data_IF_760978832673
#
_entry.id   IF_760978832673
#
_cell.length_a   1.000
_cell.length_b   1.000
_cell.length_c   1.000
_cell.angle_alpha   90.00
_cell.angle_beta   90.00
_cell.angle_gamma   90.00
#
_symmetry.space_group_name_H-M   'P 1'
#
loop_
_entity.id
_entity.type
_entity.pdbx_description
1 polymer ?
#
# COMPACT_ATOMS: atom_id res chain seq x y z
N UNK A 1 -7.01 19.51 16.22
CA UNK A 1 -7.20 18.37 15.31
C UNK A 1 -6.33 18.23 14.25
N UNK A 2 -5.21 17.38 14.62
CA UNK A 2 -4.19 17.51 14.05
C UNK A 2 -4.30 16.06 12.83
N UNK A 3 -3.95 16.44 11.69
CA UNK A 3 -4.12 16.12 10.55
C UNK A 3 -3.04 14.96 10.56
N UNK A 4 -3.44 13.53 10.80
CA UNK A 4 -3.38 12.31 11.32
C UNK A 4 -2.61 11.78 9.61
N UNK A 5 -2.97 12.29 8.89
CA UNK A 5 -2.58 11.92 6.99
C UNK A 5 -1.33 12.28 6.41
N UNK A 6 -0.46 13.31 7.24
CA UNK A 6 0.62 13.55 6.76
C UNK A 6 2.18 12.46 7.39
N UNK A 7 1.37 12.11 8.48
CA UNK A 7 2.21 11.24 9.44
C UNK A 7 2.51 9.74 8.70
N UNK A 8 1.75 9.05 7.58
CA UNK A 8 1.97 8.26 7.06
C UNK A 8 2.19 7.92 5.59
N UNK A 9 2.05 9.13 4.89
CA UNK A 9 2.69 9.19 3.43
C UNK A 9 3.52 10.31 3.18
N UNK A 10 4.74 9.42 2.74
CA UNK A 10 5.69 10.66 1.98
C UNK A 10 5.71 11.58 1.26
N UNK A 11 4.66 12.74 0.99
CA UNK A 11 4.43 13.35 -0.02
C UNK A 11 5.48 14.33 -0.35
N UNK A 12 6.28 14.32 0.12
CA UNK A 12 7.46 15.28 -0.22
C UNK A 12 8.31 14.36 -1.10
N UNK A 13 8.44 13.17 -1.03
CA UNK A 13 8.92 12.20 -2.49
C UNK A 13 8.15 11.73 -3.63
N UNK A 14 6.71 11.68 -3.41
CA UNK A 14 5.59 11.64 -4.21
C UNK A 14 4.71 12.53 -4.18
N UNK A 15 4.85 13.49 -4.42
CA UNK A 15 3.85 14.80 -4.13
C UNK A 15 2.44 14.28 -5.55
N UNK A 16 1.71 13.45 -4.73
CA UNK A 16 0.36 12.84 -5.14
C UNK A 16 -0.75 13.94 -5.39
N UNK A 17 -0.74 14.82 -5.05
CA UNK A 17 -1.47 15.89 -5.39
C UNK A 17 -1.12 17.17 -6.43
N UNK A 18 0.17 16.90 -7.31
CA UNK A 18 0.85 17.47 -8.06
C UNK A 18 0.08 16.16 -9.72
N UNK A 19 -0.78 17.41 -10.37
CA UNK A 19 -1.43 16.90 -11.67
C UNK A 19 -0.07 16.20 -12.89
N UNK A 20 0.83 16.98 -12.81
CA UNK A 20 2.30 16.62 -13.42
C UNK A 20 3.38 15.21 -13.13
N UNK A 21 2.88 15.10 -11.66
CA UNK A 21 3.78 14.14 -11.21
C UNK A 21 2.56 12.77 -11.72
N UNK A 22 1.40 12.80 -11.54
CA UNK A 22 0.46 11.67 -11.87
C UNK A 22 0.32 11.55 -13.10
N UNK A 23 0.75 12.38 -14.25
CA UNK A 23 0.49 12.12 -15.50
C UNK A 23 2.12 11.46 -16.16
N UNK A 24 3.00 11.90 -14.92
CA UNK A 24 4.54 11.02 -15.37
C UNK A 24 3.97 9.40 -14.52
N UNK A 25 3.62 9.15 -13.45
CA UNK A 25 3.31 8.10 -13.33
C UNK A 25 2.10 7.55 -14.18
N UNK A 26 1.35 7.91 -14.75
CA UNK A 26 0.45 7.04 -15.55
C UNK A 26 1.43 6.47 -17.01
N UNK A 27 2.12 7.28 -17.23
CA UNK A 27 2.84 6.79 -18.69
C UNK A 27 3.72 5.57 -17.92
N UNK A 28 4.20 6.00 -16.77
CA UNK A 28 5.16 4.89 -16.26
C UNK A 28 4.36 3.49 -16.42
N UNK A 29 2.90 3.66 -15.72
CA UNK A 29 2.07 2.42 -15.74
C UNK A 29 1.77 1.85 -17.11
N UNK A 30 1.61 3.00 -17.48
CA UNK A 30 1.60 2.38 -19.11
C UNK A 30 2.48 1.26 -19.72
N UNK A 31 3.75 2.05 -19.60
CA UNK A 31 4.92 1.60 -20.20
C UNK A 31 5.18 0.08 -19.36
N UNK A 32 4.87 0.23 -18.21
CA UNK A 32 5.61 -0.88 -17.35
C UNK A 32 4.65 -1.95 -16.46
N UNK A 33 3.26 -1.44 -17.03
CA UNK A 33 2.07 -2.57 -16.53
C UNK A 33 2.25 -2.37 -15.56
N UNK A 34 2.94 -1.62 -14.83
CA UNK A 34 2.35 -1.56 -12.64
C UNK A 34 3.72 -0.08 -12.31
N UNK A 35 3.32 0.58 -11.52
CA UNK A 35 3.70 1.36 -11.00
C UNK A 35 4.26 0.88 -9.46
N UNK A 36 5.38 1.57 -8.94
CA UNK A 36 6.05 0.87 -7.56
C UNK A 36 6.60 2.25 -6.99
N UNK A 37 5.37 2.59 -6.04
CA UNK A 37 6.00 3.86 -5.26
C UNK A 37 6.98 3.41 -4.25
N UNK A 38 7.90 3.26 -4.07
CA UNK A 38 9.44 2.72 -3.06
C UNK A 38 9.56 4.16 -1.84
N UNK A 39 8.87 3.59 -0.94
CA UNK A 39 8.75 4.27 0.15
C UNK A 39 7.64 5.29 0.54
N UNK A 40 6.46 5.06 -0.67
CA UNK A 40 5.34 5.67 -0.03
C UNK A 40 4.75 5.69 1.32
N UNK A 41 4.94 4.62 1.74
CA UNK A 41 4.56 4.63 3.17
C UNK A 41 6.06 4.68 4.13
N UNK A 42 5.88 5.22 5.13
CA UNK A 42 6.54 5.84 5.59
C UNK A 42 7.11 4.18 6.38
N UNK A 43 8.55 3.65 7.16
CA UNK A 43 8.75 2.81 7.26
C UNK A 43 7.89 2.45 8.79
N UNK A 44 7.63 3.44 9.86
CA UNK A 44 7.37 3.67 11.45
C UNK A 44 5.98 2.87 10.54
N UNK A 45 4.95 3.13 9.92
CA UNK A 45 3.86 3.01 9.65
C UNK A 45 3.63 1.55 9.01
N UNK A 46 4.47 1.50 8.37
CA UNK A 46 4.75 -0.35 7.51
C UNK A 46 4.69 -1.09 8.89
N UNK A 47 5.61 -0.91 10.24
CA UNK A 47 5.67 -1.40 11.05
C UNK A 47 4.59 -1.66 12.02
N UNK A 48 3.60 -0.35 12.26
CA UNK A 48 2.52 0.32 13.29
C UNK A 48 1.65 -1.07 12.55
N UNK A 49 0.98 -1.16 10.84
CA UNK A 49 0.50 -1.46 10.63
C UNK A 49 0.33 -3.48 10.29
N UNK A 50 1.96 -3.93 10.36
CA UNK A 50 2.06 -4.75 10.85
C UNK A 50 1.94 -5.48 11.89
N UNK A 51 1.82 -4.98 13.27
CA UNK A 51 1.43 -5.28 14.55
C UNK A 51 0.16 -4.99 14.61
N UNK A 52 -0.32 -4.29 14.16
CA UNK A 52 -2.12 -4.10 13.96
C UNK A 52 -2.48 -5.48 13.15
N UNK A 53 -1.69 -5.65 11.76
CA UNK A 53 -2.38 -6.71 11.16
C UNK A 53 -2.40 -8.51 12.43
N UNK A 54 -1.50 -8.35 13.11
CA UNK A 54 -0.58 -9.06 13.34
C UNK A 54 -1.86 -9.83 15.19
N UNK A 55 -1.88 -8.60 15.87
CA UNK A 55 -2.78 -8.28 16.70
C UNK A 55 -4.73 -8.58 16.36
N UNK A 56 -5.17 -8.70 15.46
CA UNK A 56 -6.12 -8.65 14.62
C UNK A 56 -6.39 -10.21 13.63
N UNK A 57 -5.09 -10.78 13.66
CA UNK A 57 -5.07 -12.48 12.89
C UNK A 57 -5.57 -13.13 13.69
N UNK A 58 -5.68 -13.27 14.92
CA UNK A 58 -6.62 -14.48 15.94
C UNK A 58 -8.15 -14.46 15.07
N UNK A 59 -8.49 -13.28 15.08
CA UNK A 59 -9.81 -13.27 14.62
C UNK A 59 -10.14 -13.35 12.95
N UNK A 60 -9.01 -13.42 12.03
CA UNK A 60 -9.39 -13.53 10.83
C UNK A 60 -9.75 -14.89 10.69
N UNK A 61 -10.95 -14.85 9.96
CA UNK A 61 -11.14 -16.41 9.19
C UNK A 61 -10.36 -17.12 7.80
N UNK A 62 -9.31 -18.08 8.56
CA UNK A 62 -8.84 -18.55 7.59
C UNK A 62 -9.53 -20.15 6.96
N UNK A 63 -9.92 -19.67 5.99
CA UNK A 63 -11.02 -21.08 5.17
C UNK A 63 -9.62 -22.12 4.93
N UNK A 64 -9.72 -23.26 5.42
CA UNK A 64 -8.33 -24.07 4.53
C UNK A 64 -9.18 -24.78 3.23
N UNK A 65 -9.84 -24.81 2.58
CA UNK A 65 -10.18 -24.74 1.20
C UNK A 65 -9.21 -25.67 0.42
N UNK A 66 -9.48 -26.86 0.70
CA UNK A 66 -8.27 -27.83 -0.21
C UNK A 66 -9.51 -28.26 -1.88
N UNK A 67 -9.25 -27.55 -2.49
CA UNK A 67 -10.00 -27.25 -3.53
C UNK A 67 -8.94 -28.52 -4.54
N UNK A 68 -9.51 -30.10 -4.52
CA UNK A 68 -9.04 -30.50 -4.99
C UNK A 68 -9.09 -30.30 -6.80
N UNK A 69 -9.25 -29.43 -7.83
CA UNK A 69 -9.33 -29.67 -8.77
C UNK A 69 -9.12 -30.35 -9.98
N UNK A 70 -9.81 -31.39 -9.85
CA UNK A 70 -9.87 -32.55 -11.21
C UNK A 70 -10.05 -32.18 -12.10
N UNK A 71 -8.97 -31.54 -12.86
CA UNK A 71 -8.91 -31.69 -14.31
C UNK A 71 -9.46 -32.32 -15.39
#
# INVERSE_FOLDING_TARGET
VTNTHQLLIDLERHPISDPEYGTSCLENLRAAGALVLKGFLRQEVVTMLQEEAVSIRPEAFFCNQIHNVYL
#
